data_IF_773922896866
#
_entry.id   IF_773922896866
#
_cell.length_a   1.000
_cell.length_b   1.000
_cell.length_c   1.000
_cell.angle_alpha   90.00
_cell.angle_beta   90.00
_cell.angle_gamma   90.00
#
_symmetry.space_group_name_H-M   'P 1'
#
loop_
_entity.id
_entity.type
_entity.pdbx_description
1 polymer ?
#
# COMPACT_ATOMS: atom_id res chain seq x y z
N UNK A 1 -8.28 -11.79 2.41
CA UNK A 1 -8.94 -10.78 1.32
C UNK A 1 -7.94 -11.36 0.33
N UNK A 2 -8.79 -10.25 -0.62
CA UNK A 2 -8.21 -10.32 -2.28
C UNK A 2 -7.44 -8.78 -2.33
N UNK A 3 -6.06 -8.87 -3.01
CA UNK A 3 -5.54 -7.43 -3.09
C UNK A 3 -6.32 -6.53 -3.84
N UNK A 4 -7.22 -6.88 -4.32
CA UNK A 4 -8.48 -5.89 -4.39
C UNK A 4 -9.18 -4.93 -3.26
N UNK A 5 -9.50 -5.77 -2.38
CA UNK A 5 -10.00 -5.47 -1.12
C UNK A 5 -9.13 -4.57 -0.23
N UNK A 6 -7.87 -5.12 -0.21
CA UNK A 6 -6.56 -4.22 0.66
C UNK A 6 -6.39 -3.15 0.19
N UNK A 7 -6.20 -2.74 -1.47
CA UNK A 7 -6.18 -1.26 -2.10
C UNK A 7 -7.70 -0.91 -1.95
N UNK A 8 -8.92 -1.02 -1.65
CA UNK A 8 -9.90 -0.04 -1.57
C UNK A 8 -9.58 0.25 -0.02
N UNK A 9 -8.98 -0.65 0.68
CA UNK A 9 -9.08 -0.02 2.20
C UNK A 9 -7.46 0.57 2.31
N UNK A 10 -6.79 0.39 1.59
CA UNK A 10 -5.36 1.71 1.73
C UNK A 10 -6.42 2.94 1.24
N UNK A 11 -7.18 2.46 -0.02
CA UNK A 11 -7.42 3.88 -0.70
C UNK A 11 -8.33 5.08 0.27
N UNK A 12 -9.50 4.00 1.04
CA UNK A 12 -10.23 5.04 1.65
C UNK A 12 -9.30 5.38 3.04
N UNK A 13 -8.60 4.61 3.56
CA UNK A 13 -7.30 5.03 4.76
C UNK A 13 -6.83 6.62 4.18
N UNK A 14 -6.72 6.46 2.72
CA UNK A 14 -5.69 7.65 2.44
C UNK A 14 -6.68 8.86 2.65
N UNK A 15 -7.89 8.63 2.35
CA UNK A 15 -9.24 9.41 1.72
C UNK A 15 -9.37 10.33 3.63
N UNK A 16 -9.43 9.09 4.19
CA UNK A 16 -9.88 9.63 5.57
C UNK A 16 -8.33 10.18 6.01
N UNK A 17 -7.31 10.01 6.35
CA UNK A 17 -6.23 10.45 6.19
C UNK A 17 -5.86 11.94 6.18
N UNK A 18 -6.31 12.18 4.91
CA UNK A 18 -6.24 13.58 4.13
C UNK A 18 -7.41 14.17 4.62
N UNK A 19 -8.32 13.56 4.91
CA UNK A 19 -9.83 14.46 5.53
C UNK A 19 -9.41 15.00 7.51
N UNK A 20 -8.49 14.75 7.76
CA UNK A 20 -8.34 14.38 9.19
C UNK A 20 -9.04 14.00 9.57
N UNK A 21 -9.56 12.53 9.38
CA UNK A 21 -10.51 11.77 10.58
C UNK A 21 -9.91 10.93 10.90
N UNK A 22 -8.67 10.45 10.71
CA UNK A 22 -8.12 9.56 11.03
C UNK A 22 -6.61 10.10 11.50
N UNK A 23 -6.06 9.52 12.37
CA UNK A 23 -4.46 9.68 12.64
C UNK A 23 -3.94 9.27 11.55
N UNK A 24 -2.01 9.46 11.80
CA UNK A 24 -1.35 8.58 11.00
C UNK A 24 -1.19 7.23 11.21
N UNK A 25 -0.80 7.34 12.65
CA UNK A 25 -0.77 5.49 12.97
C UNK A 25 -1.99 5.08 12.59
N UNK A 26 -3.31 5.49 12.46
CA UNK A 26 -4.51 4.39 11.90
C UNK A 26 -4.17 4.21 10.86
N UNK A 27 -4.07 5.30 9.85
CA UNK A 27 -4.06 5.49 8.32
C UNK A 27 -2.81 4.45 8.03
N UNK A 28 -1.74 4.22 8.92
CA UNK A 28 -0.35 3.30 8.09
C UNK A 28 -1.04 1.72 8.78
N UNK A 29 -1.68 1.18 9.80
CA UNK A 29 -2.50 0.08 10.10
C UNK A 29 -3.57 -0.49 9.03
N UNK A 30 -4.14 0.65 8.29
CA UNK A 30 -4.66 0.49 7.25
C UNK A 30 -4.18 0.31 5.93
N UNK A 31 -2.99 0.71 5.47
CA UNK A 31 -2.70 1.18 4.09
C UNK A 31 -1.17 -0.22 4.44
N UNK A 32 -0.69 -0.32 5.59
CA UNK A 32 0.76 -1.39 5.23
C UNK A 32 0.45 -2.80 4.92
N UNK A 33 -0.77 -3.69 5.07
CA UNK A 33 -0.77 -4.81 4.60
C UNK A 33 -1.32 -4.79 2.97
N UNK A 34 -2.00 -3.66 2.34
CA UNK A 34 -1.68 -3.65 1.19
C UNK A 34 -0.26 -3.24 0.22
N UNK A 35 0.47 -2.07 1.14
CA UNK A 35 1.81 -1.99 0.49
C UNK A 35 2.71 -3.38 0.49
N UNK A 36 2.58 -3.87 1.64
CA UNK A 36 3.25 -5.06 1.77
C UNK A 36 2.92 -6.31 0.82
N UNK A 37 1.56 -6.63 0.38
CA UNK A 37 1.21 -7.31 -0.48
C UNK A 37 1.75 -7.31 -2.00
N UNK A 38 1.27 -5.68 -2.35
CA UNK A 38 2.12 -5.18 -3.35
C UNK A 38 4.01 -5.36 -3.72
N UNK A 39 4.43 -5.13 -2.59
CA UNK A 39 5.94 -5.41 -3.03
C UNK A 39 6.32 -6.44 -3.18
N UNK A 40 5.71 -7.25 -1.76
CA UNK A 40 5.78 -8.82 -2.13
C UNK A 40 5.41 -9.48 -3.72
N UNK A 41 4.60 -8.56 -4.17
CA UNK A 41 4.20 -9.58 -5.74
C UNK A 41 5.20 -8.83 -6.67
N UNK A 42 6.15 -7.63 -6.75
CA UNK A 42 6.61 -7.00 -7.18
C UNK A 42 8.00 -7.38 -7.09
N UNK A 43 8.75 -7.70 -6.18
CA UNK A 43 9.69 -8.73 -6.13
C UNK A 43 10.03 -9.84 -6.95
N UNK A 44 8.43 -10.79 -6.60
CA UNK A 44 8.47 -11.77 -7.31
C UNK A 44 8.20 -11.84 -8.87
N UNK A 45 7.60 -10.51 -9.22
CA UNK A 45 7.89 -10.62 -10.79
C UNK A 45 8.94 -10.02 -11.68
N UNK A 46 9.80 -9.37 -10.76
CA UNK A 46 10.64 -8.94 -10.95
C UNK A 46 12.28 -9.50 -10.77
N UNK A 47 11.88 -10.61 -10.05
CA UNK A 47 12.81 -11.78 -10.17
C UNK A 47 12.63 -12.91 -11.29
N UNK A 48 11.26 -13.26 -11.69
CA UNK A 48 10.95 -13.54 -12.97
C UNK A 48 11.36 -12.95 -14.14
N UNK A 49 11.67 -11.63 -14.18
CA UNK A 49 12.20 -10.85 -14.92
C UNK A 49 13.20 -10.34 -15.43
N UNK A 50 14.04 -10.81 -13.98
CA UNK A 50 15.68 -10.18 -14.28
C UNK A 50 15.38 -8.44 -14.16
N UNK A 51 14.29 -7.57 -13.70
CA UNK A 51 13.73 -6.67 -13.75
C UNK A 51 14.46 -5.67 -12.20
N UNK A 52 14.52 -4.73 -11.98
CA UNK A 52 14.64 -4.11 -10.67
C UNK A 52 12.90 -3.86 -10.39
N UNK A 53 12.58 -4.44 -9.20
CA UNK A 53 11.21 -4.51 -8.76
C UNK A 53 10.72 -3.05 -7.97
N UNK A 54 9.45 -2.51 -8.51
CA UNK A 54 9.08 -1.03 -8.05
C UNK A 54 8.26 -1.24 -7.06
N UNK A 55 9.00 -0.91 -5.93
CA UNK A 55 8.25 -1.04 -4.63
C UNK A 55 7.47 0.30 -4.20
N UNK A 56 6.83 0.46 -3.23
CA UNK A 56 6.19 1.66 -3.01
C UNK A 56 6.17 1.62 -1.52
N UNK A 57 5.94 3.04 -0.75
CA UNK A 57 6.18 2.77 0.70
C UNK A 57 4.56 3.76 0.78
N UNK A 58 4.48 4.05 2.47
CA UNK A 58 3.48 4.04 3.13
C UNK A 58 3.84 5.84 2.99
N UNK A 59 4.74 6.49 2.98
CA UNK A 59 5.42 7.70 2.70
C UNK A 59 4.98 8.37 1.22
N UNK A 60 4.92 7.90 0.28
CA UNK A 60 4.85 7.66 -1.42
C UNK A 60 3.49 7.26 -1.46
N UNK A 61 2.37 6.81 -0.77
CA UNK A 61 1.37 5.72 -1.17
C UNK A 61 0.52 7.36 -0.14
N UNK A 62 0.83 8.04 0.74
CA UNK A 62 -0.06 9.14 0.96
C UNK A 62 0.37 10.15 0.22
N UNK A 63 1.29 10.66 -0.33
CA UNK A 63 1.50 11.60 -1.15
C UNK A 63 0.44 11.89 -2.77
#
# INVERSE_FOLDING_TARGET
MTNKELKSIAENARSLYRSNLITREEAKERIEPFIEAYNKKSIEIAKKFSQKPKTISFVSFLR
#
